data_IF_601018955215
#
_entry.id   IF_601018955215
#
_cell.length_a   1.000
_cell.length_b   1.000
_cell.length_c   1.000
_cell.angle_alpha   90.00
_cell.angle_beta   90.00
_cell.angle_gamma   90.00
#
_symmetry.space_group_name_H-M   'P 1'
#
loop_
_entity.id
_entity.type
_entity.pdbx_description
1 polymer ?
#
# COMPACT_ATOMS: atom_id res chain seq x y z
N UNK A 1 14.18 0.10 15.62
CA UNK A 1 13.33 -0.30 15.92
C UNK A 1 12.21 0.66 15.99
N UNK A 2 12.04 1.44 17.52
CA UNK A 2 11.07 2.67 17.06
C UNK A 2 10.87 3.80 16.15
N UNK A 3 12.32 4.37 16.11
CA UNK A 3 12.18 5.12 14.62
C UNK A 3 11.73 4.54 13.59
N UNK A 4 11.57 3.47 13.46
CA UNK A 4 11.41 3.07 12.08
C UNK A 4 9.88 2.28 11.98
N UNK A 5 9.25 2.49 13.48
CA UNK A 5 7.80 2.12 13.65
C UNK A 5 7.03 3.57 13.28
N UNK A 6 7.62 4.58 14.06
CA UNK A 6 7.54 6.11 13.54
C UNK A 6 7.09 6.23 12.81
N UNK A 7 8.59 6.00 11.87
CA UNK A 7 8.53 6.49 10.43
C UNK A 7 7.64 5.84 9.49
N UNK A 8 7.02 4.32 9.93
CA UNK A 8 6.13 3.43 9.07
C UNK A 8 5.03 4.18 9.85
N UNK A 9 4.51 4.86 10.83
CA UNK A 9 2.88 5.49 11.18
C UNK A 9 3.02 6.62 10.65
N UNK A 10 4.19 7.44 10.54
CA UNK A 10 4.40 8.85 9.26
C UNK A 10 4.02 8.22 7.76
N UNK A 11 4.51 7.68 7.46
CA UNK A 11 4.49 7.21 6.27
C UNK A 11 2.67 6.29 5.75
N UNK A 12 2.16 5.77 6.51
CA UNK A 12 0.51 5.48 7.08
C UNK A 12 -0.11 6.70 6.57
N UNK A 13 0.09 7.76 7.56
CA UNK A 13 -0.65 9.15 7.97
C UNK A 13 -0.73 9.42 6.30
N UNK A 14 0.50 10.13 5.64
CA UNK A 14 0.49 10.73 4.30
C UNK A 14 0.03 9.68 3.22
N UNK A 15 -0.04 8.14 3.17
CA UNK A 15 -0.96 7.55 2.76
C UNK A 15 -2.68 7.94 2.70
N UNK A 16 -2.93 8.02 4.21
CA UNK A 16 -4.38 8.01 4.55
C UNK A 16 -4.66 9.64 4.13
N UNK A 17 -3.64 10.60 3.63
CA UNK A 17 -3.88 12.02 2.94
C UNK A 17 -4.15 11.81 1.92
N UNK A 18 -3.43 10.75 0.87
CA UNK A 18 -4.19 10.96 -0.40
C UNK A 18 -5.29 10.95 -0.63
N UNK A 19 -6.40 10.06 0.15
CA UNK A 19 -7.95 9.85 -0.20
C UNK A 19 -8.42 11.45 -0.15
N UNK A 20 -7.68 12.24 0.61
CA UNK A 20 -8.00 13.73 0.34
C UNK A 20 -7.72 14.43 -0.98
N UNK A 21 -6.29 14.51 -1.21
CA UNK A 21 -5.64 15.01 -2.48
C UNK A 21 -6.77 14.10 -3.25
N UNK A 22 -7.01 12.86 -3.35
CA UNK A 22 -7.49 12.44 -4.47
C UNK A 22 -9.30 13.28 -4.70
N UNK A 23 -9.99 13.59 -3.69
CA UNK A 23 -11.00 14.46 -3.90
C UNK A 23 -10.74 15.59 -4.23
N UNK A 24 -9.75 16.40 -3.83
CA UNK A 24 -9.65 17.65 -4.49
C UNK A 24 -8.90 17.56 -5.85
N UNK A 25 -8.27 16.65 -6.51
CA UNK A 25 -8.07 16.54 -7.71
C UNK A 25 -9.06 16.17 -8.41
N UNK A 26 -8.98 16.94 -9.89
CA UNK A 26 -10.67 17.12 -11.11
C UNK A 26 -10.16 15.68 -11.79
N UNK A 27 -9.14 15.45 -11.98
CA UNK A 27 -8.57 14.36 -12.95
C UNK A 27 -9.21 13.00 -12.55
N UNK A 28 -9.86 11.85 -13.68
CA UNK A 28 -10.19 10.39 -13.04
C UNK A 28 -9.33 9.79 -12.53
N UNK A 29 -9.65 8.90 -11.92
CA UNK A 29 -8.66 7.91 -10.94
C UNK A 29 -7.45 7.33 -11.44
N UNK A 30 -8.02 6.36 -12.91
CA UNK A 30 -7.13 6.33 -13.66
C UNK A 30 -5.64 7.11 -14.37
N UNK A 31 -6.49 8.39 -15.02
CA UNK A 31 -5.40 9.28 -15.08
C UNK A 31 -4.95 10.12 -14.12
N UNK A 32 -5.48 10.07 -12.81
CA UNK A 32 -4.62 10.38 -11.83
C UNK A 32 -3.19 9.97 -11.23
N UNK A 33 -3.45 8.71 -11.52
CA UNK A 33 -2.59 7.26 -11.24
C UNK A 33 -1.40 7.67 -12.29
N UNK A 34 -1.46 7.88 -13.48
CA UNK A 34 -0.69 8.08 -14.66
C UNK A 34 -0.19 9.56 -14.34
N UNK A 35 -0.50 10.63 -13.72
CA UNK A 35 -0.30 11.76 -13.62
C UNK A 35 0.61 11.57 -12.42
N UNK A 36 0.35 11.03 -11.28
CA UNK A 36 0.80 10.25 -10.24
C UNK A 36 2.36 10.02 -10.40
N UNK A 37 2.28 8.86 -11.28
CA UNK A 37 3.80 8.06 -11.28
C UNK A 37 4.66 8.60 -12.43
N UNK A 38 3.82 8.85 -13.81
CA UNK A 38 4.94 10.22 -14.41
C UNK A 38 5.43 11.06 -13.87
N UNK A 39 4.79 11.99 -12.71
CA UNK A 39 5.72 13.35 -12.23
C UNK A 39 6.78 12.62 -11.19
N UNK A 40 5.92 11.21 -10.29
CA UNK A 40 6.94 10.35 -9.17
C UNK A 40 8.31 10.35 -10.27
N UNK A 41 8.13 9.47 -11.36
CA UNK A 41 9.74 8.97 -11.97
C UNK A 41 10.23 10.07 -12.71
N UNK A 42 9.80 11.33 -13.02
CA UNK A 42 10.20 12.54 -13.51
C UNK A 42 11.43 12.99 -12.36
N UNK A 43 10.26 13.25 -10.88
CA UNK A 43 10.83 13.72 -10.11
C UNK A 43 12.05 13.20 -9.34
N UNK A 44 11.75 11.69 -9.59
CA UNK A 44 13.25 10.71 -9.13
C UNK A 44 14.24 10.75 -10.05
N UNK A 45 13.90 11.13 -11.27
CA UNK A 45 14.79 11.08 -12.54
C UNK A 45 15.68 12.33 -12.07
N UNK A 46 15.27 13.58 -11.99
CA UNK A 46 15.92 15.02 -11.67
C UNK A 46 16.61 14.41 -10.39
N UNK A 47 16.09 13.89 -9.47
CA UNK A 47 16.86 13.76 -8.02
C UNK A 47 17.76 12.94 -8.08
N UNK A 48 17.83 11.89 -8.68
CA UNK A 48 18.61 11.24 -9.26
C UNK A 48 20.01 11.48 -9.61
N UNK A 49 19.89 12.59 -10.29
CA UNK A 49 21.00 13.40 -11.48
C UNK A 49 21.77 13.97 -10.89
N UNK A 50 20.52 15.60 -9.85
CA UNK A 50 20.98 16.12 -8.79
C UNK A 50 21.77 15.79 -8.33
N UNK A 51 21.64 14.47 -7.93
CA UNK A 51 22.43 13.78 -6.38
C UNK A 51 23.96 12.87 -7.06
N UNK A 52 23.74 12.99 -8.26
CA UNK A 52 25.08 12.16 -9.23
C UNK A 52 25.07 10.74 -8.86
N UNK A 53 23.62 10.20 -8.43
CA UNK A 53 23.84 8.99 -8.32
C UNK A 53 23.71 8.27 -9.06
N UNK A 54 24.45 6.68 -9.30
CA UNK A 54 24.43 6.29 -10.72
C UNK A 54 23.10 5.66 -10.86
N UNK A 55 22.41 5.47 -11.84
CA UNK A 55 21.15 4.81 -12.13
C UNK A 55 21.32 4.15 -12.97
N UNK A 56 22.02 3.81 -13.92
CA UNK A 56 22.28 2.49 -14.78
C UNK A 56 22.29 1.34 -13.80
N UNK A 57 21.27 -0.42 -14.72
CA UNK A 57 21.30 -1.31 -14.20
C UNK A 57 21.27 -2.22 -15.18
N UNK A 58 21.80 -3.79 -14.98
CA UNK A 58 21.66 -4.31 -15.98
C UNK A 58 20.23 -4.87 -16.07
N UNK A 59 19.93 -4.81 -17.22
CA UNK A 59 18.92 -5.13 -18.03
C UNK A 59 17.71 -6.12 -17.67
N UNK A 60 18.38 -7.28 -17.15
CA UNK A 60 17.61 -7.86 -16.77
C UNK A 60 17.21 -8.02 -15.08
N UNK A 61 17.38 -6.93 -14.08
CA UNK A 61 17.62 -6.42 -12.84
C UNK A 61 16.78 -4.84 -13.57
N UNK A 62 16.79 -4.09 -14.03
CA UNK A 62 15.88 -3.11 -15.17
C UNK A 62 14.09 -3.67 -14.83
N UNK A 63 14.72 -5.13 -15.92
CA UNK A 63 13.13 -5.46 -16.09
C UNK A 63 12.55 -5.81 -14.90
N UNK A 64 13.17 -6.71 -13.87
CA UNK A 64 12.44 -7.42 -13.05
C UNK A 64 11.66 -5.76 -12.05
N UNK A 65 12.82 -4.52 -11.92
CA UNK A 65 11.87 -3.13 -11.31
C UNK A 65 10.65 -2.38 -11.84
N UNK A 66 10.79 -2.73 -13.64
CA UNK A 66 9.73 -2.21 -14.00
C UNK A 66 8.58 -3.70 -13.85
N UNK A 67 9.00 -4.66 -14.25
CA UNK A 67 7.59 -5.67 -13.91
C UNK A 67 7.11 -5.65 -12.29
N UNK A 68 7.93 -4.61 -11.28
CA UNK A 68 7.35 -4.53 -10.25
C UNK A 68 6.14 -3.50 -10.27
N UNK A 69 6.99 -2.32 -11.16
CA UNK A 69 6.35 -1.30 -11.50
C UNK A 69 5.20 -1.77 -11.92
N UNK A 70 4.99 -2.43 -13.05
CA UNK A 70 3.65 -3.59 -13.33
C UNK A 70 2.54 -3.99 -12.32
N UNK A 71 3.22 -4.63 -11.34
CA UNK A 71 2.10 -5.18 -10.23
C UNK A 71 1.54 -3.56 -9.15
N UNK A 72 2.53 -2.57 -9.75
CA UNK A 72 1.76 -1.49 -8.58
C UNK A 72 0.84 -0.63 -9.68
N UNK A 73 0.59 -0.67 -10.56
CA UNK A 73 -0.04 0.08 -11.34
C UNK A 73 -1.32 -1.09 -11.41
N UNK A 74 -1.15 -2.22 -11.71
CA UNK A 74 -2.25 -3.16 -12.04
C UNK A 74 -3.02 -2.74 -10.45
N UNK A 75 -2.38 -2.98 -9.24
CA UNK A 75 -2.91 -2.76 -8.02
C UNK A 75 -3.87 -1.47 -8.09
N UNK A 76 -3.18 -0.38 -8.26
CA UNK A 76 -4.53 1.11 -8.13
C UNK A 76 -5.26 1.07 -8.98
N UNK A 77 -4.92 0.43 -10.29
CA UNK A 77 -6.51 0.38 -11.12
C UNK A 77 -7.51 -1.12 -10.68
N UNK A 78 -6.92 -1.85 -10.07
CA UNK A 78 -8.08 -2.65 -9.65
C UNK A 78 -8.46 -1.53 -8.18
N UNK A 79 -7.68 -1.47 -7.63
CA UNK A 79 -8.36 -0.59 -6.34
C UNK A 79 -9.13 0.24 -6.24
N UNK A 80 -9.18 1.09 -7.89
CA UNK A 80 -9.94 2.00 -8.20
C UNK A 80 -11.17 1.58 -9.00
N UNK A 81 -11.12 0.50 -9.40
CA UNK A 81 -12.25 -0.45 -9.79
C UNK A 81 -13.09 -1.16 -9.07
N UNK A 82 -12.33 -1.90 -7.97
CA UNK A 82 -13.16 -2.05 -6.75
C UNK A 82 -13.84 -1.12 -5.94
N UNK A 83 -13.40 0.02 -5.99
CA UNK A 83 -14.26 1.47 -5.58
C UNK A 83 -15.12 1.33 -5.89
N UNK A 84 -15.32 1.35 -7.79
CA UNK A 84 -16.47 1.81 -8.36
C UNK A 84 -17.35 0.59 -8.58
N UNK A 85 -16.80 -0.79 -8.36
CA UNK A 85 -18.19 -1.88 -8.48
C UNK A 85 -18.80 -1.85 -6.93
N UNK A 86 -18.29 -1.40 -5.60
CA UNK A 86 -18.88 -1.40 -4.62
C UNK A 86 -18.50 0.09 -3.66
N UNK A 87 -18.97 -0.18 -2.99
CA UNK A 87 -18.47 1.25 -1.45
C UNK A 87 -16.93 1.31 -1.16
N UNK A 88 -16.66 2.29 -1.21
CA UNK A 88 -15.60 2.57 -0.52
C UNK A 88 -14.78 1.49 0.69
N UNK A 89 -15.96 1.26 1.53
CA UNK A 89 -15.88 0.80 2.67
C UNK A 89 -15.96 -1.06 2.58
N UNK A 90 -16.40 -1.38 1.61
CA UNK A 90 -15.92 -2.98 0.79
C UNK A 90 -15.13 -2.72 -0.04
N UNK A 91 -14.23 -1.97 -0.75
CA UNK A 91 -13.13 -1.84 -1.31
C UNK A 91 -11.90 -1.70 -0.31
N UNK A 92 -11.98 -1.17 0.98
CA UNK A 92 -11.39 -1.33 2.29
C UNK A 92 -11.07 -2.68 2.67
N UNK A 93 -12.46 -3.06 2.48
CA UNK A 93 -12.69 -4.52 3.73
C UNK A 93 -11.89 -5.59 2.48
N UNK A 94 -12.23 -5.22 1.33
CA UNK A 94 -11.30 -6.68 0.23
C UNK A 94 -9.81 -5.88 0.71
N UNK A 95 -8.56 -4.64 0.78
CA UNK A 95 -7.86 -4.52 0.92
C UNK A 95 -7.18 -5.21 2.51
N UNK A 96 -7.75 -4.77 3.43
CA UNK A 96 -7.62 -5.74 4.71
C UNK A 96 -7.19 -7.15 4.85
N UNK A 97 -7.27 -8.04 3.55
CA UNK A 97 -6.42 -9.07 3.32
C UNK A 97 -5.10 -8.54 3.44
N UNK A 98 -4.26 -7.38 2.82
CA UNK A 98 -3.30 -7.29 2.17
C UNK A 98 -2.27 -7.84 3.43
N UNK A 99 -2.16 -8.05 4.62
CA UNK A 99 -2.19 -8.52 5.78
C UNK A 99 -1.99 -10.18 5.54
N UNK A 100 -3.05 -10.74 5.48
CA UNK A 100 -3.40 -11.62 5.23
C UNK A 100 -2.41 -12.44 4.15
N UNK A 101 -2.84 -11.94 3.24
CA UNK A 101 -2.08 -12.01 1.64
C UNK A 101 -0.45 -12.36 1.74
N UNK A 102 0.17 -11.37 2.53
CA UNK A 102 1.45 -11.28 2.87
C UNK A 102 1.78 -12.42 3.33
N UNK A 103 0.95 -12.67 4.73
CA UNK A 103 1.49 -14.04 5.66
C UNK A 103 1.36 -15.09 4.59
N UNK A 104 0.62 -15.32 3.84
CA UNK A 104 1.69 -16.37 2.83
C UNK A 104 2.13 -16.42 1.84
N UNK A 105 2.28 -15.14 0.97
CA UNK A 105 3.53 -14.69 -0.24
C UNK A 105 4.60 -14.58 0.45
N UNK A 106 4.99 -13.84 1.20
CA UNK A 106 6.26 -13.93 2.05
C UNK A 106 7.21 -14.57 2.39
N UNK A 107 6.31 -15.89 3.08
CA UNK A 107 6.92 -17.15 3.26
C UNK A 107 7.28 -17.88 2.23
N UNK A 108 6.50 -18.13 0.88
CA UNK A 108 6.80 -19.03 -0.18
C UNK A 108 7.56 -18.36 -0.90
N UNK A 109 7.30 -17.01 -1.32
CA UNK A 109 8.93 -16.35 -2.05
C UNK A 109 9.86 -16.32 -1.39
N UNK A 110 9.83 -15.62 -0.28
CA UNK A 110 11.44 -15.77 0.72
C UNK A 110 11.82 -16.65 1.09
N UNK A 111 11.01 -18.21 1.16
CA UNK A 111 11.13 -19.44 1.39
C UNK A 111 11.56 -19.92 3.13
N UNK A 112 10.74 -19.07 3.79
CA UNK A 112 10.55 -18.87 5.05
C UNK A 112 9.48 -20.27 5.63
N UNK A 113 9.23 -20.17 7.12
CA UNK A 113 8.56 -20.69 7.87
C UNK A 113 7.05 -20.05 8.07
N UNK A 114 5.97 -20.17 7.25
CA UNK A 114 4.80 -19.60 7.77
C UNK A 114 4.92 -19.40 9.08
N UNK A 115 4.58 -18.38 9.61
CA UNK A 115 4.34 -18.03 10.83
C UNK A 115 2.82 -17.99 11.47
N UNK A 116 2.26 -18.20 11.89
CA UNK A 116 0.93 -18.69 12.12
C UNK A 116 0.44 -17.47 13.15
N UNK A 117 1.12 -17.03 13.82
CA UNK A 117 0.26 -15.12 14.44
C UNK A 117 0.51 -14.31 13.71
N UNK A 118 1.07 -14.73 12.51
CA UNK A 118 0.80 -13.59 11.31
C UNK A 118 -0.64 -13.90 11.01
N UNK A 119 -1.26 -15.13 10.34
CA UNK A 119 -2.24 -15.46 9.59
C UNK A 119 -3.15 -15.04 10.67
N UNK A 120 -3.36 -15.42 11.80
CA UNK A 120 -4.36 -14.88 13.08
C UNK A 120 -4.59 -13.25 13.23
N UNK A 121 -3.65 -13.03 12.88
CA UNK A 121 -3.54 -10.94 13.06
C UNK A 121 -4.25 -10.89 12.06
N UNK A 122 -4.01 -11.21 10.47
CA UNK A 122 -4.70 -11.00 9.32
C UNK A 122 -5.71 -11.70 9.41
N UNK A 123 -6.20 -12.11 9.75
CA UNK A 123 -7.82 -12.80 9.98
C UNK A 123 -8.56 -11.98 10.84
N UNK A 124 -7.80 -11.19 12.12
CA UNK A 124 -8.90 -10.06 12.85
C UNK A 124 -8.55 -9.37 12.21
N UNK A 125 -7.63 -8.43 11.49
CA UNK A 125 -8.16 -7.25 10.65
C UNK A 125 -9.39 -7.75 9.73
N UNK A 126 -9.28 -8.83 9.12
CA UNK A 126 -10.85 -8.72 8.75
C UNK A 126 -11.67 -9.00 9.48
N UNK A 127 -12.11 -9.22 10.41
CA UNK A 127 -12.91 -9.37 11.13
C UNK A 127 -13.27 -7.66 11.30
N UNK A 128 -12.05 -6.64 12.30
CA UNK A 128 -12.25 -5.36 11.63
C UNK A 128 -12.99 -5.11 10.88
N UNK A 129 -12.77 -5.15 9.69
CA UNK A 129 -12.84 -4.36 8.36
C UNK A 129 -14.22 -4.88 8.04
N UNK A 130 -14.82 -5.91 8.66
CA UNK A 130 -16.05 -6.31 8.04
C UNK A 130 -17.25 -5.70 8.53
N UNK A 131 -16.87 -5.63 10.57
CA UNK A 131 -17.44 -4.68 11.39
C UNK A 131 -17.66 -3.29 10.41
N UNK A 132 -17.08 -2.40 9.91
CA UNK A 132 -16.85 -1.29 9.24
C UNK A 132 -17.78 -1.15 8.19
N UNK A 133 -17.69 -2.30 7.36
CA UNK A 133 -18.14 -2.40 5.96
C UNK A 133 -19.81 -2.92 5.79
N UNK A 134 -20.12 -3.74 7.01
CA UNK A 134 -21.72 -4.26 6.59
C UNK A 134 -22.05 -4.81 5.63
N UNK A 135 -21.13 -5.97 5.56
CA UNK A 135 -20.81 -5.47 3.80
C UNK A 135 -22.49 -6.27 3.20
N UNK A 136 -22.83 -5.96 2.20
CA UNK A 136 -24.37 -6.58 1.70
C UNK A 136 -24.00 -7.54 0.71
N UNK A 137 -24.07 -8.42 0.16
CA UNK A 137 -23.43 -9.44 -0.89
C UNK A 137 -23.54 -9.23 -1.74
N UNK A 138 -24.65 -8.22 -2.16
CA UNK A 138 -24.77 -7.15 -3.61
C UNK A 138 -23.65 -6.73 -4.15
N UNK A 139 -22.53 -6.56 -3.24
CA UNK A 139 -21.16 -5.79 -3.58
C UNK A 139 -20.27 -7.06 -3.83
N UNK A 140 -20.28 -8.31 -3.75
CA UNK A 140 -19.46 -9.34 -4.22
C UNK A 140 -18.26 -9.34 -5.03
N UNK A 141 -18.69 -8.34 -5.95
CA UNK A 141 -18.18 -8.46 -7.29
C UNK A 141 -16.91 -7.02 -7.06
N UNK A 142 -17.13 -6.22 -6.75
CA UNK A 142 -16.53 -5.27 -6.21
C UNK A 142 -15.02 -5.68 -4.83
N UNK A 143 -15.75 -6.50 -4.32
CA UNK A 143 -15.08 -7.16 -3.09
C UNK A 143 -14.11 -8.19 -3.29
N UNK A 144 -13.95 -8.85 -4.73
CA UNK A 144 -13.10 -9.75 -5.46
C UNK A 144 -12.03 -9.16 -5.89
N UNK A 145 -12.73 -7.89 -6.43
CA UNK A 145 -11.70 -7.20 -6.92
C UNK A 145 -10.52 -6.54 -6.03
N UNK A 146 -11.27 -5.81 -4.86
CA UNK A 146 -10.29 -5.77 -4.34
C UNK A 146 -9.17 -6.43 -3.48
N UNK A 147 -9.95 -7.90 -3.56
CA UNK A 147 -9.14 -8.85 -2.65
C UNK A 147 -7.57 -9.40 -3.55
N UNK A 148 -8.25 -9.34 -5.01
CA UNK A 148 -6.84 -9.37 -5.89
C UNK A 148 -6.15 -8.06 -6.09
N UNK A 149 -6.97 -6.85 -5.80
CA UNK A 149 -5.75 -5.98 -5.86
C UNK A 149 -4.94 -5.95 -4.60
N UNK A 150 -5.44 -6.41 -3.35
CA UNK A 150 -4.70 -6.10 -1.83
C UNK A 150 -3.39 -7.52 -2.24
N UNK A 151 -4.05 -8.55 -3.55
CA UNK A 151 -2.88 -10.01 -3.24
C UNK A 151 -2.02 -9.42 -3.82
N UNK A 152 -2.19 -8.26 -5.51
CA UNK A 152 -1.24 -7.58 -6.24
C UNK A 152 -0.15 -6.56 -5.24
N UNK A 153 -0.56 -5.90 -4.21
CA UNK A 153 0.37 -5.11 -3.19
C UNK A 153 1.28 -5.84 -2.08
N UNK A 154 0.22 -7.42 -2.06
CA UNK A 154 0.75 -8.05 -1.30
C UNK A 154 2.37 -8.39 -1.93
N UNK A 155 2.14 -9.28 -3.02
CA UNK A 155 3.31 -9.33 -4.18
C UNK A 155 4.30 -8.46 -4.36
N UNK A 156 3.74 -7.16 -4.47
CA UNK A 156 4.74 -6.31 -4.95
C UNK A 156 5.86 -6.06 -3.42
N UNK A 157 4.86 -5.68 -2.57
CA UNK A 157 5.76 -5.46 -1.25
C UNK A 157 6.67 -6.66 -0.61
N UNK A 158 6.91 -7.86 -0.77
CA UNK A 158 6.82 -9.33 -1.29
C UNK A 158 8.64 -9.07 -1.96
N UNK A 159 8.00 -8.70 -3.09
CA UNK A 159 9.64 -8.90 -4.16
C UNK A 159 10.12 -7.13 -3.73
N UNK A 160 9.30 -6.61 -3.34
CA UNK A 160 10.39 -5.67 -2.81
C UNK A 160 11.85 -6.35 -1.92
N UNK A 161 11.04 -6.38 -0.43
CA UNK A 161 11.94 -7.29 0.01
C UNK A 161 13.03 -7.77 -0.44
N UNK A 162 13.11 -8.59 -1.70
CA UNK A 162 14.33 -9.27 -2.18
C UNK A 162 15.03 -7.99 -2.93
N UNK A 163 14.37 -7.11 -3.72
CA UNK A 163 15.36 -6.10 -4.67
C UNK A 163 15.82 -5.00 -3.70
N UNK A 164 15.66 -4.62 -2.64
CA UNK A 164 15.74 -3.48 -1.66
C UNK A 164 17.17 -3.68 -0.97
N UNK A 165 17.58 -5.35 -0.87
CA UNK A 165 19.18 -5.91 -0.69
C UNK A 165 20.04 -5.72 -1.80
N UNK A 166 19.53 -5.54 -2.83
CA UNK A 166 20.60 -5.28 -4.30
C UNK A 166 20.46 -3.92 -4.36
N UNK A 167 19.55 -3.24 -4.14
CA UNK A 167 19.31 -1.79 -4.95
C UNK A 167 19.04 -0.74 -4.41
N UNK A 168 19.21 0.44 -4.33
CA UNK A 168 18.89 1.83 -3.67
C UNK A 168 17.50 2.21 -3.69
N UNK A 169 17.17 1.97 -2.74
CA UNK A 169 15.62 2.59 -2.74
C UNK A 169 15.10 3.75 -3.53
N UNK A 170 15.92 4.73 -3.94
CA UNK A 170 15.70 5.42 -4.30
C UNK A 170 15.53 5.39 -6.18
N UNK A 171 16.38 4.29 -6.65
CA UNK A 171 16.56 3.94 -7.71
C UNK A 171 15.59 2.56 -8.02
N UNK A 172 15.22 2.20 -7.21
CA UNK A 172 14.65 1.03 -7.02
C UNK A 172 12.93 1.39 -7.14
N UNK A 173 12.51 2.74 -6.38
CA UNK A 173 10.63 3.02 -6.70
C UNK A 173 11.13 3.82 -8.40
N UNK A 174 11.91 4.54 -8.40
CA UNK A 174 12.49 5.27 -9.88
C UNK A 174 12.19 4.35 -11.22
N UNK A 175 12.42 3.20 -10.74
CA UNK A 175 11.96 1.75 -11.93
C UNK A 175 10.54 1.36 -11.96
N UNK A 176 10.38 1.40 -11.03
CA UNK A 176 9.06 1.05 -10.38
C UNK A 176 7.83 1.45 -10.69
N UNK A 177 7.96 3.21 -10.79
CA UNK A 177 6.98 4.45 -10.79
C UNK A 177 7.19 4.71 -12.77
N UNK A 178 8.21 4.19 -13.11
CA UNK A 178 8.55 4.04 -14.70
C UNK A 178 8.03 3.24 -15.15
N UNK A 179 8.35 2.02 -14.69
CA UNK A 179 7.60 0.57 -15.23
C UNK A 179 5.86 0.94 -14.97
N UNK A 180 5.04 1.50 -13.62
CA UNK A 180 3.71 1.84 -13.62
C UNK A 180 3.56 2.48 -14.40
N UNK A 181 4.04 3.69 -14.67
CA UNK A 181 3.40 5.40 -15.94
C UNK A 181 3.33 4.46 -17.13
N UNK A 182 5.06 3.85 -17.45
CA UNK A 182 4.67 2.93 -19.07
C UNK A 182 3.08 1.98 -19.31
N UNK A 183 3.10 1.46 -18.16
CA UNK A 183 1.67 0.26 -18.02
C UNK A 183 0.68 0.91 -17.84
N UNK A 184 0.36 1.84 -17.48
CA UNK A 184 -0.93 2.76 -17.45
C UNK A 184 -0.98 3.12 -19.06
N UNK A 185 0.05 3.80 -19.38
CA UNK A 185 0.20 4.47 -20.68
C UNK A 185 -0.57 3.86 -22.36
N UNK A 186 0.05 2.58 -21.52
CA UNK A 186 -0.19 1.22 -22.51
C UNK A 186 -1.27 0.81 -22.25
N UNK A 187 -2.09 1.01 -20.68
CA UNK A 187 -3.36 0.11 -21.01
C UNK A 187 -4.26 1.44 -21.59
N UNK A 188 -4.12 2.34 -21.66
CA UNK A 188 -4.97 3.74 -21.90
C UNK A 188 -5.56 3.47 -23.44
N UNK A 189 -5.38 3.00 -24.03
CA UNK A 189 -6.39 2.90 -25.55
C UNK A 189 -7.23 1.67 -24.96
N UNK A 190 -7.01 0.76 -24.10
CA UNK A 190 -8.32 -0.43 -23.62
C UNK A 190 -9.22 0.53 -22.67
N UNK A 191 -8.49 1.50 -21.45
CA UNK A 191 -9.18 2.21 -20.52
C UNK A 191 -10.52 3.52 -21.69
N UNK A 192 -9.63 3.81 -22.40
CA UNK A 192 -10.49 4.65 -23.60
C UNK A 192 -11.65 4.03 -23.87
N UNK A 193 -11.49 2.76 -24.47
CA UNK A 193 -12.67 1.92 -25.53
C UNK A 193 -13.75 1.74 -24.85
N UNK A 194 -13.33 0.81 -23.44
CA UNK A 194 -13.88 0.52 -22.59
C UNK A 194 -14.90 1.09 -21.45
N UNK A 195 -14.16 2.00 -20.71
CA UNK A 195 -14.65 2.49 -19.30
C UNK A 195 -14.70 4.04 -19.31
N UNK A 196 -14.36 5.05 -20.55
CA UNK A 196 -14.46 6.29 -19.99
C UNK A 196 -16.07 6.12 -20.48
N UNK A 197 -16.99 5.54 -20.96
CA UNK A 197 -18.06 5.77 -21.43
C UNK A 197 -18.56 6.88 -22.76
N UNK A 198 -17.20 6.68 -23.80
CA UNK A 198 -17.01 7.52 -25.12
C UNK A 198 -17.04 9.15 -24.39
N UNK A 199 -16.44 9.44 -23.45
CA UNK A 199 -16.17 10.70 -23.14
C UNK A 199 -14.26 10.73 -23.03
N UNK A 200 -13.67 9.39 -23.80
CA UNK A 200 -11.93 9.55 -24.59
C UNK A 200 -11.53 9.58 -22.82
N UNK A 201 -10.11 9.87 -22.72
CA UNK A 201 -9.24 10.40 -21.98
C UNK A 201 -9.01 11.92 -21.24
N UNK A 202 -9.31 11.74 -20.09
CA UNK A 202 -9.34 13.03 -19.60
C UNK A 202 -8.07 13.69 -18.81
N UNK A 203 -7.02 14.14 -19.76
CA UNK A 203 -5.97 14.19 -18.84
C UNK A 203 -5.48 15.80 -18.55
N UNK A 204 -6.64 16.63 -18.60
CA UNK A 204 -5.88 18.21 -18.55
C UNK A 204 -6.25 18.52 -17.07
N UNK A 205 -5.68 19.13 -16.53
CA UNK A 205 -5.51 19.74 -15.06
C UNK A 205 -6.27 21.07 -15.02
N UNK A 206 -7.55 20.88 -13.99
CA UNK A 206 -7.56 22.01 -13.60
C UNK A 206 -7.95 22.56 -12.36
N UNK A 207 -7.45 24.53 -12.14
CA UNK A 207 -7.49 25.23 -11.49
C UNK A 207 -6.13 24.75 -10.31
N UNK A 208 -6.30 24.51 -9.16
CA UNK A 208 -5.01 24.09 -8.46
C UNK A 208 -4.50 22.31 -8.60
N UNK A 209 -5.26 21.52 -9.83
CA UNK A 209 -4.32 20.21 -9.47
C UNK A 209 -2.91 20.09 -10.01
N UNK A 210 -2.93 20.84 -10.13
CA UNK A 210 -0.83 20.78 -10.92
C UNK A 210 -0.35 20.59 -9.11
N UNK A 211 -1.16 21.72 -8.31
CA UNK A 211 -0.38 21.73 -7.13
C UNK A 211 -0.47 20.66 -6.02
N UNK A 212 -1.59 20.15 -6.51
CA UNK A 212 -2.36 18.97 -5.96
C UNK A 212 -1.32 17.57 -6.25
N UNK A 213 -1.23 17.88 -7.29
CA UNK A 213 -0.86 16.34 -7.76
C UNK A 213 1.06 16.30 -7.60
N UNK A 214 1.57 17.45 -7.53
CA UNK A 214 2.58 17.72 -7.05
C UNK A 214 3.09 17.05 -5.79
N UNK A 215 1.92 17.97 -4.77
CA UNK A 215 1.88 17.27 -3.52
C UNK A 215 2.07 16.27 -3.05
N UNK A 216 1.05 15.55 -4.17
CA UNK A 216 0.82 14.00 -4.11
C UNK A 216 1.91 12.98 -4.45
N UNK A 217 2.22 13.45 -6.12
CA UNK A 217 3.87 13.03 -6.13
C UNK A 217 5.12 13.43 -5.32
N UNK A 218 5.45 14.11 -4.71
CA UNK A 218 6.32 14.13 -4.12
C UNK A 218 6.03 13.42 -3.23
N UNK A 219 5.23 14.00 -2.12
CA UNK A 219 5.38 13.63 -0.42
C UNK A 219 4.55 11.97 -0.27
N UNK A 220 3.77 12.02 -0.94
CA UNK A 220 2.75 10.50 -0.90
C UNK A 220 3.52 9.36 -1.91
N UNK A 221 4.17 9.76 -3.08
CA UNK A 221 4.31 9.19 -3.56
C UNK A 221 6.17 8.84 -3.58
N UNK A 222 6.43 9.84 -4.23
CA UNK A 222 8.43 10.04 -3.93
C UNK A 222 9.07 9.65 -2.38
N UNK A 223 8.49 10.25 -1.68
CA UNK A 223 8.83 10.15 -0.42
C UNK A 223 8.58 8.87 0.37
N UNK A 224 7.07 8.80 0.58
CA UNK A 224 6.62 7.77 1.26
C UNK A 224 6.82 6.34 0.75
N UNK A 225 6.61 6.15 -0.61
CA UNK A 225 6.79 4.70 -1.28
C UNK A 225 8.58 4.64 -1.12
N UNK A 226 9.41 5.25 -1.00
CA UNK A 226 10.89 5.24 -1.41
C UNK A 226 11.55 5.16 0.38
N UNK A 227 10.66 5.92 1.20
CA UNK A 227 10.60 5.69 2.57
C UNK A 227 10.40 4.16 2.90
N UNK A 228 9.14 3.85 2.51
CA UNK A 228 8.37 1.98 2.57
C UNK A 228 9.49 1.30 2.16
N UNK A 229 9.66 1.25 0.73
CA UNK A 229 10.89 0.59 0.01
C UNK A 229 11.80 0.31 1.01
N UNK A 230 12.69 1.75 1.81
CA UNK A 230 14.06 1.12 2.19
C UNK A 230 13.75 0.94 3.88
N UNK A 231 12.25 0.95 4.18
CA UNK A 231 12.03 0.39 5.41
C UNK A 231 12.16 -0.95 5.49
N UNK A 232 11.86 -1.55 4.60
CA UNK A 232 11.53 -3.13 3.86
C UNK A 232 12.95 -3.85 4.21
N UNK A 233 14.22 -2.93 3.97
CA UNK A 233 15.49 -3.58 4.64
C UNK A 233 15.50 -4.09 6.06
N UNK A 234 14.95 -3.44 7.16
CA UNK A 234 14.72 -4.12 8.57
C UNK A 234 13.61 -4.02 8.65
N UNK A 235 12.40 -4.21 8.03
CA UNK A 235 11.03 -4.56 8.59
C UNK A 235 10.12 -5.83 7.42
N UNK A 236 9.65 -6.43 8.06
CA UNK A 236 9.23 -7.27 7.11
C UNK A 236 8.18 -6.87 5.93
N UNK A 237 7.54 -7.63 5.04
CA UNK A 237 6.75 -6.90 4.32
C UNK A 237 5.61 -7.28 4.77
N UNK A 238 5.19 -8.38 5.98
CA UNK A 238 4.15 -8.06 6.77
C UNK A 238 3.76 -7.30 7.66
N UNK A 239 4.74 -6.85 8.56
CA UNK A 239 4.87 -5.76 9.45
C UNK A 239 4.28 -4.79 8.76
N UNK A 240 5.33 -4.39 7.24
CA UNK A 240 4.23 -2.72 7.03
C UNK A 240 3.25 -3.18 6.27
N UNK A 241 2.96 -4.35 6.11
CA UNK A 241 1.23 -4.08 5.22
C UNK A 241 0.45 -4.46 6.51
N UNK A 242 0.83 -4.89 7.69
CA UNK A 242 -0.04 -5.01 8.92
C UNK A 242 -0.18 -3.56 9.06
N UNK A 243 0.51 -2.59 9.18
CA UNK A 243 0.66 -1.26 9.65
C UNK A 243 -0.24 -0.25 8.60
N UNK A 244 -0.07 -0.70 7.27
CA UNK A 244 -1.00 -0.50 6.32
C UNK A 244 -2.45 -0.17 6.54
N UNK A 245 -2.83 -1.37 7.20
CA UNK A 245 -4.47 -1.39 7.28
C UNK A 245 -5.30 -0.16 8.05
N UNK A 246 -3.75 0.51 9.19
CA UNK A 246 -4.27 1.86 9.73
C UNK A 246 -4.54 3.06 8.53
N UNK A 247 -4.31 3.02 7.42
CA UNK A 247 -4.46 3.81 6.67
C UNK A 247 -6.16 4.41 6.48
N UNK A 248 -6.83 3.39 6.48
CA UNK A 248 -8.48 3.88 6.28
C UNK A 248 -8.53 4.89 7.83
N UNK A 249 -8.05 4.74 8.79
CA UNK A 249 -8.15 4.95 10.81
C UNK A 249 -7.40 6.67 10.22
N UNK A 250 -6.85 6.68 9.49
CA UNK A 250 -5.51 7.81 9.36
C UNK A 250 -6.72 8.68 8.59
N UNK A 251 -6.76 8.27 7.45
CA UNK A 251 -7.62 8.57 6.64
C UNK A 251 -9.07 9.80 7.18
N UNK A 252 -9.68 9.06 7.57
CA UNK A 252 -10.86 9.48 8.71
C UNK A 252 -10.15 10.35 9.61
N UNK A 253 -9.62 10.29 10.37
CA UNK A 253 -9.27 11.05 11.28
C UNK A 253 -8.88 12.44 10.60
N UNK A 254 -7.97 12.59 9.81
CA UNK A 254 -7.72 13.77 8.91
C UNK A 254 -8.58 14.41 7.79
N UNK A 255 -10.01 13.36 7.57
CA UNK A 255 -10.77 14.03 6.92
C UNK A 255 -12.09 14.61 8.00
N UNK A 256 -11.96 14.49 9.31
CA UNK A 256 -12.66 14.99 10.06
C UNK A 256 -11.98 16.11 10.89
N UNK A 257 -10.70 16.33 11.03
CA UNK A 257 -10.07 17.23 11.65
C UNK A 257 -10.37 18.26 10.30
N UNK A 258 -9.93 18.24 9.55
CA UNK A 258 -9.85 19.02 7.87
C UNK A 258 -11.43 19.39 7.42
N UNK A 259 -12.37 18.66 7.45
CA UNK A 259 -13.89 18.74 7.33
C UNK A 259 -14.69 18.97 8.22
N UNK A 260 -14.63 18.94 9.40
CA UNK A 260 -15.49 19.10 10.81
C UNK A 260 -16.51 17.91 10.68
N UNK A 261 -17.51 18.01 11.90
CA UNK A 261 -18.57 16.75 12.04
C UNK A 261 -19.40 16.77 11.18
N UNK A 262 -19.16 17.05 10.14
CA UNK A 262 -20.52 16.30 9.01
C UNK A 262 -20.27 14.56 8.54
N UNK A 263 -19.22 14.00 9.43
CA UNK A 263 -18.32 12.71 9.38
C UNK A 263 -18.57 12.04 10.68
N UNK A 264 -19.92 12.16 11.25
CA UNK A 264 -20.23 11.51 12.28
C UNK A 264 -20.34 9.82 11.73
N UNK A 265 -19.31 8.53 12.57
CA UNK A 265 -19.52 7.44 11.92
C UNK A 265 -20.25 6.59 12.29
N UNK A 266 -20.70 5.19 12.34
CA UNK A 266 -21.50 4.49 12.92
C UNK A 266 -20.86 3.85 14.08
N UNK A 267 -21.77 2.96 14.88
CA UNK A 267 -20.86 2.30 15.91
C UNK A 267 -20.18 1.25 15.58
N UNK A 268 -20.58 0.80 14.47
CA UNK A 268 -19.45 -0.66 13.86
C UNK A 268 -18.87 -0.17 13.55
N UNK A 269 -18.00 1.01 12.94
CA UNK A 269 -17.01 1.55 12.70
C UNK A 269 -16.11 1.98 13.42
N UNK A 270 -16.70 2.45 14.57
CA UNK A 270 -15.66 2.26 15.85
C UNK A 270 -15.08 1.28 16.38
N UNK A 271 -16.19 0.09 16.53
CA UNK A 271 -15.87 -1.46 16.89
C UNK A 271 -14.73 -1.61 15.84
N UNK A 272 -15.06 -1.44 14.92
CA UNK A 272 -14.05 -2.57 13.63
C UNK A 272 -12.60 -1.61 13.75
N UNK A 273 -12.51 -0.23 13.75
CA UNK A 273 -11.55 0.33 14.02
C UNK A 273 -10.75 0.21 15.23
N UNK A 274 -11.31 -0.11 15.90
CA UNK A 274 -10.57 -0.74 17.50
C UNK A 274 -10.02 -1.76 17.25
N UNK A 275 -10.91 -2.74 16.74
CA UNK A 275 -9.88 -4.37 16.21
C UNK A 275 -8.65 -4.39 15.65
N UNK A 276 -8.93 -3.58 14.89
CA UNK A 276 -7.85 -2.93 13.70
C UNK A 276 -6.46 -2.30 14.13
N UNK A 277 -6.85 -1.52 15.12
CA UNK A 277 -5.52 -0.99 16.06
C UNK A 277 -5.20 -1.69 16.71
N UNK A 278 -6.04 -2.43 17.80
CA UNK A 278 -5.65 -4.06 18.62
C UNK A 278 -4.19 -4.66 17.62
N UNK A 279 -4.58 -4.92 16.91
CA UNK A 279 -3.97 -6.35 15.60
C UNK A 279 -2.47 -5.64 15.26
N UNK A 280 -2.59 -4.64 14.48
CA UNK A 280 -1.57 -3.31 15.05
C UNK A 280 -0.46 -3.52 16.13
N UNK A 281 -1.43 -2.91 17.28
CA UNK A 281 -0.70 -2.66 18.44
C UNK A 281 -0.18 -4.28 18.92
N UNK A 282 -0.55 -5.36 18.84
CA UNK A 282 -0.12 -6.36 19.15
C UNK A 282 0.74 -7.45 18.89
N UNK A 283 1.17 -6.66 17.63
CA UNK A 283 2.03 -7.49 16.92
C UNK A 283 3.79 -7.17 17.56
N UNK A 284 4.19 -6.37 17.59
CA UNK A 284 5.52 -5.77 18.42
C UNK A 284 5.29 -6.68 19.98
N UNK A 285 4.34 -6.85 20.65
CA UNK A 285 4.37 -7.52 21.84
C UNK A 285 4.04 -8.71 22.10
N UNK A 286 3.41 -9.50 20.89
CA UNK A 286 4.09 -11.05 20.61
C UNK A 286 5.04 -11.12 19.70
N UNK A 287 5.53 -11.01 18.95
CA UNK A 287 7.04 -10.52 18.71
C UNK A 287 8.01 -10.38 19.40
N UNK A 288 8.23 -9.54 20.12
CA UNK A 288 8.78 -9.36 21.68
C UNK A 288 8.77 -10.62 22.76
N UNK A 289 7.97 -11.05 22.63
CA UNK A 289 7.64 -12.01 23.80
C UNK A 289 7.81 -13.49 22.78
N UNK A 290 7.81 -13.84 21.68
CA UNK A 290 8.23 -15.14 20.98
C UNK A 290 10.18 -14.86 20.86
N UNK A 291 10.63 -13.72 20.65
CA UNK A 291 12.05 -13.65 20.69
C UNK A 291 12.53 -13.57 22.18
N UNK A 292 11.73 -13.31 23.20
CA UNK A 292 12.21 -13.72 25.07
C UNK A 292 12.06 -15.09 25.13
N UNK A 293 11.07 -15.86 24.45
CA UNK A 293 10.71 -17.54 25.27
C UNK A 293 12.14 -17.72 23.95
N UNK A 294 12.28 -17.64 23.13
CA UNK A 294 13.64 -18.32 21.94
C UNK A 294 14.89 -17.95 22.55
N UNK A 295 15.25 -17.15 23.54
CA UNK A 295 16.04 -16.76 24.31
C UNK A 295 16.68 -17.07 26.07
N UNK A 296 15.55 -17.67 25.76
CA UNK A 296 15.16 -18.79 27.24
C UNK A 296 16.41 -20.18 26.72
N UNK A 297 17.36 -20.00 27.43
CA UNK A 297 17.97 -21.47 27.47
C UNK A 297 16.99 -23.18 27.89
N UNK A 298 17.42 -23.73 27.44
CA UNK A 298 16.38 -25.20 27.69
C UNK A 298 17.37 -24.90 29.39
N UNK A 299 16.45 -25.49 29.83
CA UNK A 299 16.67 -26.40 31.14
C UNK A 299 17.58 -27.34 30.84
N UNK A 300 18.64 -27.05 31.58
CA UNK A 300 19.78 -28.09 31.15
C UNK A 300 18.81 -29.39 32.23
N UNK A 301 18.72 -30.49 31.47
CA UNK A 301 17.99 -31.45 31.83
C UNK A 301 19.30 -32.26 33.41
N UNK A 302 19.27 -31.76 34.27
CA UNK A 302 20.08 -32.53 35.34
C UNK A 302 20.22 -33.82 35.14
N UNK A 303 21.60 -34.25 34.50
CA UNK A 303 21.61 -35.72 34.54
C UNK A 303 21.92 -36.23 36.00
N UNK A 304 20.87 -37.18 36.37
CA UNK A 304 21.26 -37.54 37.41
C UNK A 304 21.34 -39.23 37.13
#
# INVERSE_FOLDING_TARGET
MLKDYLRLHFIVLLWGFTAILGKLISVPPVELVFWRTLLAATGLAVLLLARKQPWRVPAGEALRMLGVGVLVAAHWITFFLAARLSSVSVCLAGMATLALWTSFLEPLILWRRIRFYEVGLGLLTMVGLYLVSQAEFDQMAGLLVAILSAGLSALFSVLNVKLVKRHAPLRLTFYEMSGACLSIALFFPIYSHYFTNGTGLQLAWRGFDWLWLLVLAGGCTVYAFSSSVELMKRLSAFVINLTINLEPVYGILLAVLIFGSQEKMSNGFYLGTLVILFSVLIHPVIEQWNKRRQRQPEPVEAVI
#
